data_IF_070146863281
#
_entry.id   IF_070146863281
#
_cell.length_a   1.000
_cell.length_b   1.000
_cell.length_c   1.000
_cell.angle_alpha   90.00
_cell.angle_beta   90.00
_cell.angle_gamma   90.00
#
_symmetry.space_group_name_H-M   'P 1'
#
loop_
_entity.id
_entity.type
_entity.pdbx_description
1 polymer ?
#
# COMPACT_ATOMS: atom_id res chain seq x y z
N UNK A 1 0.26 9.06 9.17
CA UNK A 1 0.50 7.84 7.63
C UNK A 1 -0.64 6.68 8.13
N UNK A 2 -1.24 6.13 7.37
CA UNK A 2 -1.99 5.13 7.70
C UNK A 2 -1.79 4.09 6.55
N UNK A 3 -1.72 3.19 7.07
CA UNK A 3 -1.06 1.45 6.76
C UNK A 3 -2.35 0.87 6.38
N UNK A 4 -2.85 0.22 4.81
CA UNK A 4 -3.28 -0.87 5.14
C UNK A 4 -2.77 -2.17 3.79
N UNK A 5 -3.40 -3.36 4.43
CA UNK A 5 -3.15 -4.18 3.44
C UNK A 5 -3.99 -4.44 3.17
N UNK A 6 -3.73 -5.10 1.58
CA UNK A 6 -4.81 -5.80 0.90
C UNK A 6 -5.12 -7.54 0.89
N UNK A 7 -5.95 -8.29 0.98
CA UNK A 7 -5.92 -9.34 0.57
C UNK A 7 -5.86 -10.13 -0.95
N UNK A 8 -4.65 -10.45 -1.60
CA UNK A 8 -4.87 -10.79 -2.74
C UNK A 8 -5.72 -11.56 -3.18
N UNK A 9 -5.67 -12.58 -2.55
CA UNK A 9 -6.87 -13.42 -2.76
C UNK A 9 -8.55 -13.60 -3.09
N UNK A 10 -8.46 -12.06 -2.18
CA UNK A 10 -9.95 -11.30 -2.27
C UNK A 10 -10.37 -10.58 -3.33
N UNK A 11 -9.05 -10.80 -4.48
CA UNK A 11 -9.20 -9.76 -5.33
C UNK A 11 -9.58 -10.73 -6.78
N UNK A 12 -10.55 -9.93 -7.29
CA UNK A 12 -10.84 -10.40 -8.87
C UNK A 12 -9.48 -10.61 -9.61
N UNK A 13 -9.54 -11.98 -10.71
CA UNK A 13 -7.83 -12.08 -11.43
C UNK A 13 -6.97 -10.86 -11.87
N UNK A 14 -8.44 -9.83 -12.43
CA UNK A 14 -7.40 -8.36 -13.16
C UNK A 14 -7.49 -7.12 -12.17
N UNK A 15 -7.40 -8.14 -10.54
CA UNK A 15 -7.29 -6.68 -9.53
C UNK A 15 -5.80 -7.21 -8.73
N UNK A 16 -5.32 -6.02 -8.47
CA UNK A 16 -4.19 -5.73 -8.12
C UNK A 16 -3.83 -4.73 -7.16
N UNK A 17 -2.57 -5.07 -5.76
CA UNK A 17 -2.89 -4.11 -5.24
C UNK A 17 -2.42 -2.59 -5.70
N UNK A 18 -1.06 -2.62 -6.95
CA UNK A 18 -1.21 -1.70 -7.43
C UNK A 18 -1.96 -0.77 -8.47
N UNK A 19 -3.15 -1.60 -8.96
CA UNK A 19 -4.04 -1.17 -9.70
C UNK A 19 -4.52 -0.65 -8.60
N UNK A 20 -5.33 -1.15 -7.18
CA UNK A 20 -6.19 -0.24 -6.57
C UNK A 20 -5.34 1.23 -6.26
N UNK A 21 -4.10 1.08 -6.20
CA UNK A 21 -3.49 2.50 -5.93
C UNK A 21 -3.62 3.44 -6.84
N UNK A 22 -3.75 2.80 -8.43
CA UNK A 22 -3.80 3.65 -9.46
C UNK A 22 -5.45 4.43 -9.65
N UNK A 23 -6.37 3.65 -9.30
CA UNK A 23 -7.74 3.93 -9.50
C UNK A 23 -8.19 4.90 -8.33
N UNK A 24 -7.20 4.68 -6.97
CA UNK A 24 -7.85 5.49 -5.89
C UNK A 24 -7.31 7.06 -5.94
N UNK A 25 -6.05 6.49 -6.44
CA UNK A 25 -5.52 8.04 -7.09
C UNK A 25 -6.32 8.87 -8.03
N UNK A 26 -6.76 8.30 -9.36
CA UNK A 26 -7.70 8.85 -10.34
C UNK A 26 -8.78 9.28 -9.59
N UNK A 27 -9.72 8.95 -8.53
CA UNK A 27 -10.22 10.10 -8.04
C UNK A 27 -9.93 10.60 -7.38
N UNK A 28 -8.68 11.62 -7.10
CA UNK A 28 -8.15 12.45 -6.89
C UNK A 28 -7.69 12.27 -5.08
N UNK A 29 -8.01 11.17 -4.41
CA UNK A 29 -7.60 11.29 -3.47
C UNK A 29 -6.10 10.44 -3.23
N UNK A 30 -5.13 10.94 -2.63
CA UNK A 30 -3.62 10.51 -2.50
C UNK A 30 -3.48 9.34 -1.81
N UNK A 31 -2.97 7.83 -2.72
CA UNK A 31 -2.78 6.59 -2.68
C UNK A 31 -0.93 6.34 -2.68
N UNK A 32 -0.95 5.71 -1.53
CA UNK A 32 0.82 5.19 -2.16
C UNK A 32 1.11 3.91 -1.58
N UNK A 33 2.41 3.16 -2.31
CA UNK A 33 2.89 2.38 -1.71
C UNK A 33 3.09 2.36 0.09
N UNK A 34 3.17 1.03 0.49
CA UNK A 34 3.47 1.09 1.95
C UNK A 34 5.32 1.90 2.13
N UNK A 35 5.69 1.67 2.83
CA UNK A 35 6.88 2.34 3.76
C UNK A 35 8.13 1.09 2.83
N UNK A 36 9.17 1.05 2.48
CA UNK A 36 10.30 0.49 2.33
C UNK A 36 10.20 -0.97 3.58
N UNK A 37 9.52 -1.78 2.93
CA UNK A 37 9.48 -2.90 4.12
C UNK A 37 10.90 -4.01 4.11
N UNK A 38 11.75 -3.42 2.89
CA UNK A 38 13.28 -4.49 3.17
C UNK A 38 14.17 -3.70 2.47
N UNK A 39 14.05 -3.03 3.93
CA UNK A 39 15.01 -1.68 3.95
C UNK A 39 16.70 -2.41 3.81
N UNK A 40 17.08 -3.53 4.21
CA UNK A 40 18.49 -4.36 3.84
C UNK A 40 18.64 -4.67 2.59
N UNK A 41 18.00 -4.54 1.43
CA UNK A 41 17.94 -4.56 0.00
C UNK A 41 18.45 -3.52 -0.38
N UNK A 42 18.57 -2.41 0.19
CA UNK A 42 18.94 -0.59 -0.38
C UNK A 42 20.73 -1.05 -0.61
N UNK A 43 21.21 -0.21 -1.52
CA UNK A 43 22.55 -0.06 -1.93
C UNK A 43 23.60 0.08 -0.40
N UNK A 44 22.51 0.51 0.32
CA UNK A 44 23.52 1.29 1.46
C UNK A 44 24.27 0.04 2.59
N UNK A 45 23.33 -1.01 2.51
CA UNK A 45 23.82 -2.52 2.85
C UNK A 45 24.55 -3.06 1.88
N UNK A 46 25.08 -2.82 0.85
CA UNK A 46 26.03 -3.67 0.06
C UNK A 46 26.81 -3.95 0.78
N UNK A 47 27.69 -5.02 0.96
CA UNK A 47 29.19 -5.58 1.22
C UNK A 47 29.15 -4.67 3.03
N UNK A 48 28.47 -4.27 3.51
CA UNK A 48 28.11 -4.38 5.06
C UNK A 48 28.44 -5.93 5.61
N UNK A 49 28.09 -6.69 5.54
CA UNK A 49 27.75 -7.80 6.09
C UNK A 49 26.44 -7.73 7.39
N UNK A 50 26.20 -6.77 7.11
CA UNK A 50 24.49 -6.52 7.41
C UNK A 50 23.29 -6.91 7.07
N UNK A 51 23.05 -7.44 5.85
CA UNK A 51 22.06 -8.12 5.00
C UNK A 51 21.63 -9.37 5.56
N UNK A 52 20.77 -10.04 5.85
CA UNK A 52 20.17 -11.27 6.23
C UNK A 52 20.57 -12.37 4.65
N UNK A 53 21.47 -13.30 4.91
CA UNK A 53 21.63 -14.06 4.13
C UNK A 53 20.50 -14.61 3.62
N UNK A 54 19.19 -15.18 3.72
CA UNK A 54 18.33 -14.79 3.53
C UNK A 54 17.40 -13.99 3.45
N UNK A 55 16.00 -14.03 2.18
CA UNK A 55 15.27 -12.71 2.03
C UNK A 55 14.38 -13.11 3.74
N UNK A 56 13.72 -12.01 4.27
CA UNK A 56 12.96 -11.91 5.08
C UNK A 56 11.45 -12.63 4.61
N UNK A 57 10.72 -13.02 4.71
CA UNK A 57 9.69 -13.67 3.47
C UNK A 57 8.32 -12.75 4.09
N UNK A 58 8.31 -12.21 5.62
CA UNK A 58 7.35 -11.30 5.89
C UNK A 58 7.18 -10.17 5.56
N UNK A 59 8.66 -9.80 5.62
CA UNK A 59 8.85 -8.01 4.98
C UNK A 59 9.04 -8.37 3.34
N UNK A 60 8.81 -9.07 2.75
CA UNK A 60 8.64 -8.94 1.17
C UNK A 60 7.14 -9.29 0.86
N UNK A 61 6.29 -9.95 1.88
CA UNK A 61 4.97 -10.30 1.50
C UNK A 61 3.99 -8.71 2.04
N UNK A 62 4.24 -8.07 2.77
CA UNK A 62 3.93 -7.04 3.48
C UNK A 62 4.22 -5.66 2.74
N UNK A 63 5.33 -6.02 1.99
CA UNK A 63 5.85 -4.55 1.15
C UNK A 63 4.92 -4.78 -0.27
N UNK A 64 4.56 -6.21 -0.48
CA UNK A 64 3.30 -6.18 -1.59
C UNK A 64 2.22 -6.04 -1.98
N UNK A 65 1.61 -5.94 -0.18
CA UNK A 65 0.05 -5.80 -0.16
C UNK A 65 -0.03 -4.54 0.62
N UNK A 66 0.56 -3.92 1.27
CA UNK A 66 0.27 -2.85 1.45
C UNK A 66 0.08 -1.30 0.88
N UNK A 67 -0.77 -0.27 1.57
CA UNK A 67 -1.25 0.99 0.89
C UNK A 67 -0.84 2.13 1.83
N UNK A 68 -0.65 3.01 1.73
CA UNK A 68 -0.68 4.64 2.69
C UNK A 68 -1.49 5.48 2.11
N UNK A 69 -2.12 5.96 3.08
CA UNK A 69 -2.65 7.28 3.16
C UNK A 69 -2.49 8.23 3.86
N UNK A 70 -2.66 9.25 3.61
CA UNK A 70 -1.56 10.59 4.21
C UNK A 70 -3.32 10.86 5.45
N UNK A 71 -2.25 11.04 6.69
CA UNK A 71 -3.38 11.44 7.95
C UNK A 71 -2.45 12.35 8.37
N UNK A 72 -2.92 13.66 8.88
CA UNK A 72 -2.73 15.03 9.27
C UNK A 72 -3.76 15.45 9.87
N UNK A 73 -3.38 16.20 11.23
CA UNK A 73 -4.79 17.02 12.13
C UNK A 73 -4.88 18.27 11.06
N UNK A 74 -4.95 18.67 10.12
CA UNK A 74 -5.51 19.31 9.61
C UNK A 74 -6.28 19.14 8.60
N UNK A 75 -6.61 17.83 8.30
CA UNK A 75 -7.34 17.27 7.16
C UNK A 75 -9.20 17.32 8.30
N UNK A 76 -9.80 18.25 6.75
CA UNK A 76 -11.34 18.18 7.57
C UNK A 76 -11.42 16.88 7.22
N UNK A 77 -13.47 17.02 7.89
CA UNK A 77 -14.37 15.73 7.57
C UNK A 77 -14.37 15.74 6.39
N UNK A 78 -14.89 16.78 5.17
CA UNK A 78 -14.88 15.86 3.91
C UNK A 78 -13.62 15.52 3.23
N UNK A 79 -12.49 15.59 3.51
CA UNK A 79 -11.08 15.36 3.16
C UNK A 79 -11.20 13.65 3.32
N UNK A 80 -11.41 13.94 4.13
CA UNK A 80 -11.56 12.32 5.68
C UNK A 80 -13.03 11.42 4.65
N UNK A 81 -14.19 11.90 4.27
CA UNK A 81 -15.05 11.32 3.72
C UNK A 81 -14.90 10.99 2.47
N UNK A 82 -14.22 12.17 1.58
CA UNK A 82 -14.27 11.97 0.28
C UNK A 82 -13.20 10.61 -0.17
N UNK A 83 -11.35 10.27 0.96
CA UNK A 83 -10.85 9.16 0.68
C UNK A 83 -11.70 7.54 1.13
N UNK A 84 -12.63 7.84 2.45
CA UNK A 84 -13.59 6.36 2.89
C UNK A 84 -14.06 5.91 1.41
N UNK A 85 -15.17 7.48 0.65
CA UNK A 85 -15.53 6.97 -0.65
C UNK A 85 -14.90 6.45 -1.63
N UNK A 86 -14.14 7.16 -1.56
CA UNK A 86 -12.86 6.57 -3.02
C UNK A 86 -12.38 5.23 -2.49
N UNK A 87 -12.10 4.60 -1.09
CA UNK A 87 -11.88 3.18 -0.93
C UNK A 87 -13.04 2.33 -1.39
N UNK A 88 -13.85 2.96 -0.54
CA UNK A 88 -14.93 2.01 -0.86
C UNK A 88 -15.82 1.61 -2.26
N UNK A 89 -15.49 2.86 -3.11
CA UNK A 89 -16.06 2.50 -4.60
C UNK A 89 -14.83 1.78 -5.44
N UNK A 90 -13.47 1.78 -5.01
CA UNK A 90 -12.20 1.55 -6.02
C UNK A 90 -12.52 -0.67 -5.24
N UNK A 91 -12.98 -0.48 -4.21
CA UNK A 91 -12.89 -2.24 -3.63
C UNK A 91 -14.12 -2.83 -4.07
N UNK A 92 -15.68 -1.87 -3.87
CA UNK A 92 -16.29 -2.67 -4.32
C UNK A 92 -16.32 -3.30 -6.00
N UNK A 93 -15.15 -2.51 -6.80
CA UNK A 93 -15.14 -2.77 -8.04
C UNK A 93 -13.91 -3.99 -7.91
N UNK A 94 -13.35 -4.36 -6.99
CA UNK A 94 -12.03 -5.14 -6.91
C UNK A 94 -12.26 -6.58 -6.23
N UNK A 95 -13.06 -6.74 -5.27
CA UNK A 95 -13.29 -7.92 -4.75
C UNK A 95 -14.19 -8.61 -5.48
N UNK A 96 -14.03 -10.02 -5.03
CA UNK A 96 -15.18 -10.90 -5.90
C UNK A 96 -16.62 -10.82 -4.71
#
# INVERSE_FOLDING_TARGET
>A
KCYVFVKPKALKNDWSRDRIIKEINALGVPCYFGSCSEVYLEKAFDNTGFRPKERLTNAKELGEVSLMFLVHPTLTKDEIQQTCDAITSVMNLAIT
#
